data_IF_272594336629
#
_entry.id   IF_272594336629
#
_cell.length_a   1.000
_cell.length_b   1.000
_cell.length_c   1.000
_cell.angle_alpha   90.00
_cell.angle_beta   90.00
_cell.angle_gamma   90.00
#
_symmetry.space_group_name_H-M   'P 1'
#
loop_
_entity.id
_entity.type
_entity.pdbx_description
1 polymer ?
#
# COMPACT_ATOMS: atom_id res chain seq x y z
N UNK A 1 2.86 0.08 12.81
CA UNK A 1 3.10 -1.35 12.49
C UNK A 1 4.08 -1.57 11.51
N UNK A 2 5.28 -1.79 11.21
CA UNK A 2 6.16 -2.30 9.58
C UNK A 2 5.85 -3.26 9.03
N UNK A 3 5.51 -3.68 7.99
CA UNK A 3 5.50 -4.63 6.76
C UNK A 3 6.78 -4.70 5.94
N UNK A 4 7.42 -5.72 5.20
CA UNK A 4 8.04 -5.79 4.01
C UNK A 4 7.06 -6.75 2.74
N UNK A 5 7.16 -6.15 2.03
CA UNK A 5 6.39 -6.80 0.79
C UNK A 5 7.39 -6.88 -0.62
N UNK A 6 7.10 -7.85 -1.59
CA UNK A 6 8.16 -8.08 -2.89
C UNK A 6 7.72 -7.23 -3.55
N UNK A 7 8.39 -6.36 -4.24
CA UNK A 7 7.97 -5.40 -4.93
C UNK A 7 7.44 -5.85 -6.53
N UNK A 8 7.67 -7.01 -6.97
CA UNK A 8 7.55 -7.62 -8.29
C UNK A 8 6.12 -7.86 -7.71
N UNK A 9 5.16 -8.86 -6.54
CA UNK A 9 3.82 -8.80 -6.58
C UNK A 9 3.19 -7.99 -6.86
N UNK A 10 1.67 -8.23 -6.87
CA UNK A 10 0.45 -7.35 -7.49
C UNK A 10 0.39 -7.03 -6.33
N UNK A 11 -0.08 -5.63 -6.05
CA UNK A 11 -1.04 -5.00 -5.03
C UNK A 11 -1.67 -5.56 -4.26
N UNK A 12 -2.88 -6.56 -4.96
CA UNK A 12 -3.41 -7.22 -4.10
C UNK A 12 -3.14 -8.38 -3.66
N UNK A 13 -2.28 -8.28 -3.33
CA UNK A 13 -1.23 -9.89 -2.44
C UNK A 13 -0.84 -9.32 -1.08
N UNK A 14 -0.33 -7.79 -1.43
CA UNK A 14 -0.10 -6.77 0.11
C UNK A 14 -0.93 -6.80 0.58
N UNK A 15 -2.32 -5.93 0.09
CA UNK A 15 -3.06 -5.71 0.98
C UNK A 15 -4.10 -7.04 1.58
N UNK A 16 -4.30 -8.32 1.17
CA UNK A 16 -4.27 -9.38 1.79
C UNK A 16 -3.49 -9.75 3.01
N UNK A 17 -2.07 -9.84 2.84
CA UNK A 17 -1.15 -9.71 3.98
C UNK A 17 -1.76 -9.06 5.14
N UNK A 18 -1.90 -7.59 4.64
CA UNK A 18 -1.79 -6.76 5.57
C UNK A 18 -3.75 -6.91 6.29
N UNK A 19 -4.65 -7.56 5.42
CA UNK A 19 -6.04 -7.89 6.08
C UNK A 19 -5.57 -8.71 7.21
N UNK A 20 -4.98 -10.04 7.02
CA UNK A 20 -4.69 -10.97 7.41
C UNK A 20 -3.94 -10.59 8.73
N UNK A 21 -2.85 -9.60 8.52
CA UNK A 21 -2.30 -9.22 9.71
C UNK A 21 -2.84 -7.92 10.67
N UNK A 22 -3.91 -7.00 10.19
CA UNK A 22 -4.58 -6.54 11.03
C UNK A 22 -5.57 -7.31 12.41
N UNK A 23 -5.84 -8.39 12.10
CA UNK A 23 -6.48 -9.32 12.62
C UNK A 23 -7.67 -8.63 13.66
N UNK A 24 -8.56 -7.56 13.01
CA UNK A 24 -9.47 -6.57 13.46
C UNK A 24 -10.52 -7.06 12.19
N UNK A 25 -11.80 -7.18 12.40
CA UNK A 25 -12.88 -7.14 11.66
C UNK A 25 -13.16 -5.60 11.16
N UNK A 26 -12.30 -5.28 9.81
CA UNK A 26 -12.52 -4.29 9.18
C UNK A 26 -14.02 -4.39 8.46
N UNK A 27 -14.89 -3.77 8.82
CA UNK A 27 -16.34 -3.60 7.85
C UNK A 27 -15.97 -3.12 6.94
N UNK A 28 -16.68 -3.86 5.69
CA UNK A 28 -16.58 -3.59 4.33
C UNK A 28 -14.87 -3.88 4.06
N UNK A 29 -14.41 -4.80 4.30
CA UNK A 29 -12.58 -5.06 3.81
C UNK A 29 -12.80 -4.47 2.37
N UNK A 30 -13.79 -5.54 1.16
CA UNK A 30 -13.48 -5.05 -0.22
C UNK A 30 -13.99 -3.13 -0.57
N UNK A 31 -13.78 -2.67 0.42
CA UNK A 31 -13.98 -1.22 -0.10
C UNK A 31 -12.71 -0.73 0.65
N UNK A 32 -11.89 -0.83 1.11
CA UNK A 32 -10.20 -0.52 1.38
C UNK A 32 -9.56 -0.69 0.35
N UNK A 33 -8.72 0.19 0.37
CA UNK A 33 -7.59 0.27 -0.57
C UNK A 33 -6.48 0.78 -0.87
N UNK A 34 -5.08 0.43 -0.95
CA UNK A 34 -3.90 0.93 -0.68
C UNK A 34 -3.81 2.48 -1.45
N UNK A 35 -3.85 3.23 -0.54
CA UNK A 35 -3.39 4.87 -0.84
C UNK A 35 -1.99 5.23 -1.09
N UNK A 36 -1.30 5.74 -2.26
CA UNK A 36 0.38 6.37 -1.80
C UNK A 36 -0.56 7.93 -1.79
N UNK A 37 0.27 8.71 -0.91
CA UNK A 37 0.29 10.34 -0.52
C UNK A 37 0.69 10.49 -1.65
N UNK A 38 0.54 11.94 -1.60
CA UNK A 38 0.89 12.87 -2.94
C UNK A 38 2.56 13.08 -2.86
N UNK A 39 3.32 12.79 -3.82
CA UNK A 39 5.09 12.98 -3.68
C UNK A 39 5.59 13.31 -4.61
N UNK A 40 6.87 14.24 -4.57
CA UNK A 40 7.43 14.62 -6.05
C UNK A 40 6.63 15.64 -6.77
N UNK A 41 5.46 16.23 -6.49
CA UNK A 41 5.12 16.71 -7.27
C UNK A 41 3.39 16.18 -8.00
N UNK A 42 4.10 14.93 -7.47
CA UNK A 42 2.25 13.64 -8.52
C UNK A 42 1.48 13.88 -7.49
N UNK A 43 0.31 14.20 -7.38
CA UNK A 43 -0.99 13.99 -6.70
C UNK A 43 -1.33 12.36 -6.21
N UNK A 44 -1.65 12.39 -4.81
CA UNK A 44 -2.11 11.24 -4.02
C UNK A 44 -3.36 10.36 -4.96
N UNK A 45 -2.82 8.84 -4.99
CA UNK A 45 -4.03 8.06 -5.75
C UNK A 45 -3.88 6.40 -5.03
N UNK A 46 -5.28 5.96 -5.12
CA UNK A 46 -5.26 4.90 -5.05
C UNK A 46 -4.19 4.21 -5.72
N UNK A 47 -3.54 2.88 -4.97
CA UNK A 47 -3.33 1.47 -6.20
C UNK A 47 -3.99 0.73 -7.11
N UNK A 48 -3.53 0.84 -8.14
CA UNK A 48 -4.62 -0.80 -8.92
C UNK A 48 -3.83 -1.75 -8.50
N UNK A 49 -4.90 -2.75 -8.10
CA UNK A 49 -5.00 -4.10 -7.53
C UNK A 49 -3.53 -4.86 -8.21
N UNK A 50 -4.41 -5.03 -9.69
CA UNK A 50 -3.71 -5.88 -10.33
C UNK A 50 -2.14 -5.58 -11.02
N UNK A 51 -1.88 -3.82 -10.95
CA UNK A 51 -0.52 -3.81 -10.60
C UNK A 51 0.69 -4.47 -9.98
N UNK A 52 1.94 -4.38 -10.17
CA UNK A 52 3.11 -4.22 -9.25
C UNK A 52 3.51 -3.23 -7.85
N UNK A 53 3.76 -3.62 -7.02
CA UNK A 53 4.25 -2.49 -6.24
C UNK A 53 5.66 -1.58 -7.28
N UNK A 54 6.19 -2.34 -7.74
CA UNK A 54 7.35 -1.37 -8.66
C UNK A 54 6.85 -0.60 -10.05
N UNK A 55 5.65 -0.78 -9.75
CA UNK A 55 5.31 0.08 -11.05
C UNK A 55 4.77 1.52 -10.26
N UNK A 56 4.98 1.88 -8.95
CA UNK A 56 4.39 2.75 -8.42
C UNK A 56 6.06 3.75 -8.02
N UNK A 57 6.08 4.63 -7.73
CA UNK A 57 7.09 5.85 -7.31
C UNK A 57 7.32 5.25 -5.85
N UNK A 58 8.62 4.20 -5.52
CA UNK A 58 8.66 4.60 -3.99
C UNK A 58 9.28 5.06 -3.74
N UNK A 59 9.02 5.91 -2.48
CA UNK A 59 9.73 7.20 -1.93
C UNK A 59 10.58 7.05 -1.66
N UNK A 60 12.11 7.07 -1.95
CA UNK A 60 13.16 7.51 -1.70
C UNK A 60 13.89 7.80 -0.81
N UNK A 61 12.96 8.51 -0.08
CA UNK A 61 13.49 9.28 1.27
C UNK A 61 13.30 8.08 2.10
N UNK A 62 13.74 8.15 2.81
CA UNK A 62 13.69 7.35 4.53
C UNK A 62 14.02 8.73 5.43
N UNK A 63 13.75 8.13 6.34
CA UNK A 63 12.33 7.21 6.69
C UNK A 63 11.19 7.55 5.41
N UNK A 64 10.20 6.83 5.31
CA UNK A 64 9.51 6.88 4.37
C UNK A 64 7.54 7.57 5.72
N UNK A 65 7.28 8.35 4.74
CA UNK A 65 6.23 8.73 5.95
C UNK A 65 5.15 8.02 6.14
N UNK A 66 4.93 8.03 7.34
CA UNK A 66 3.89 7.05 8.06
C UNK A 66 2.74 8.17 8.58
N UNK A 67 1.41 7.34 8.63
CA UNK A 67 0.35 8.59 9.82
C UNK A 67 0.60 7.11 11.10
N UNK A 68 0.70 8.22 12.15
CA UNK A 68 0.37 7.71 13.48
C UNK A 68 -0.91 6.97 13.85
#
# INVERSE_FOLDING_TARGET
KCMKFNVESPIWLSKQRILCTLNQSLKDVLNYGLFQPAYNGKAGKFLDEQRTLKEYPLPAISPVPYLE
#
